data_IF_374394065024
#
_entry.id   IF_374394065024
#
_cell.length_a   1.000
_cell.length_b   1.000
_cell.length_c   1.000
_cell.angle_alpha   90.00
_cell.angle_beta   90.00
_cell.angle_gamma   90.00
#
_symmetry.space_group_name_H-M   'P 1'
#
loop_
_entity.id
_entity.type
_entity.pdbx_description
1 polymer ?
#
# COMPACT_ATOMS: atom_id res chain seq x y z
N UNK A 1 -7.46 -53.65 37.55
CA UNK A 1 -6.42 -54.52 37.25
C UNK A 1 -5.54 -53.62 36.68
N UNK A 2 -4.50 -53.15 37.17
CA UNK A 2 -3.24 -52.37 36.20
C UNK A 2 -2.86 -53.56 35.41
N UNK A 3 -2.41 -53.07 33.80
CA UNK A 3 -1.61 -54.11 33.55
C UNK A 3 -0.23 -52.57 33.23
N UNK A 4 0.83 -53.09 33.43
CA UNK A 4 1.86 -52.11 33.36
C UNK A 4 2.07 -52.34 31.66
N UNK A 5 2.72 -51.64 31.22
CA UNK A 5 3.69 -50.99 30.37
C UNK A 5 4.74 -49.76 30.77
N UNK A 6 5.54 -50.66 30.81
CA UNK A 6 7.06 -50.02 31.31
C UNK A 6 7.46 -49.27 30.52
N UNK A 7 7.96 -47.96 30.50
CA UNK A 7 9.09 -47.16 30.01
C UNK A 7 9.08 -47.38 28.16
N UNK A 8 9.98 -46.53 27.47
CA UNK A 8 10.23 -44.89 27.51
C UNK A 8 10.45 -44.31 26.34
N UNK A 9 10.54 -43.35 26.39
CA UNK A 9 10.94 -42.35 24.55
C UNK A 9 9.50 -41.93 24.22
N UNK A 10 9.34 -40.58 24.93
CA UNK A 10 9.23 -39.20 24.26
C UNK A 10 8.55 -39.03 22.91
N UNK A 11 7.29 -39.17 23.27
CA UNK A 11 6.24 -38.65 22.13
C UNK A 11 6.97 -37.22 22.36
N UNK A 12 7.58 -36.72 21.97
CA UNK A 12 7.90 -35.23 21.80
C UNK A 12 7.53 -34.71 21.09
N UNK A 13 6.66 -33.46 21.34
CA UNK A 13 5.38 -33.16 20.71
C UNK A 13 6.14 -32.64 18.90
N UNK A 14 7.03 -32.65 18.44
CA UNK A 14 6.89 -32.21 16.62
C UNK A 14 6.39 -32.19 15.74
N UNK A 15 4.87 -31.87 16.39
CA UNK A 15 4.23 -30.94 15.46
C UNK A 15 5.27 -29.57 15.22
N UNK A 16 6.04 -29.66 14.21
CA UNK A 16 5.99 -28.53 13.71
C UNK A 16 5.39 -27.72 13.11
N UNK A 17 4.99 -26.99 13.92
CA UNK A 17 4.26 -25.68 13.53
C UNK A 17 5.12 -24.66 12.49
N UNK A 18 6.50 -24.69 12.23
CA UNK A 18 7.53 -24.48 11.68
C UNK A 18 7.16 -24.09 9.93
N UNK A 19 5.78 -24.54 9.73
CA UNK A 19 5.69 -24.66 8.70
C UNK A 19 5.02 -23.76 8.00
N UNK A 20 4.29 -23.01 9.02
CA UNK A 20 3.73 -21.11 8.34
C UNK A 20 5.12 -20.75 8.50
N UNK A 21 6.24 -21.01 7.32
CA UNK A 21 6.58 -19.81 6.71
C UNK A 21 5.68 -18.74 6.65
N UNK A 22 5.77 -17.89 7.36
CA UNK A 22 5.29 -16.28 7.17
C UNK A 22 5.80 -15.30 5.89
N UNK A 23 5.67 -16.21 4.56
CA UNK A 23 5.77 -15.77 3.58
C UNK A 23 4.72 -14.53 2.71
N UNK A 24 4.51 -14.11 3.87
CA UNK A 24 3.36 -12.70 3.61
C UNK A 24 4.26 -11.20 3.35
N UNK A 25 5.56 -11.71 2.86
CA UNK A 25 6.28 -10.36 2.24
C UNK A 25 5.69 -10.49 0.49
N UNK A 26 4.71 -10.96 0.51
CA UNK A 26 3.93 -10.74 -0.69
C UNK A 26 3.50 -8.83 -0.74
N UNK A 27 4.56 -8.67 -1.98
CA UNK A 27 4.59 -7.19 -2.26
C UNK A 27 3.54 -6.99 -2.98
N UNK A 28 2.01 -6.64 -2.51
CA UNK A 28 0.81 -6.62 -4.16
C UNK A 28 0.98 -5.61 -4.43
N UNK A 29 0.19 -5.62 -5.73
CA UNK A 29 0.65 -4.59 -6.73
C UNK A 29 -0.09 -3.33 -6.24
N UNK A 30 -0.50 -3.12 -4.89
CA UNK A 30 -1.15 -1.90 -4.87
C UNK A 30 0.08 -0.99 -3.52
N UNK A 31 0.99 -1.39 -3.45
CA UNK A 31 1.44 -0.92 -2.26
C UNK A 31 2.64 -0.23 -2.95
N UNK A 32 2.78 -0.16 -3.95
CA UNK A 32 3.81 0.53 -4.86
C UNK A 32 3.00 2.21 -5.05
N UNK A 33 1.24 2.15 -5.01
CA UNK A 33 0.86 3.35 -5.24
C UNK A 33 0.52 3.72 -4.22
N UNK A 34 0.74 5.22 -4.83
CA UNK A 34 0.53 6.76 -3.42
C UNK A 34 -0.80 6.99 -3.57
N UNK A 35 -1.84 6.83 -3.01
CA UNK A 35 -3.09 7.19 -2.84
C UNK A 35 -3.20 8.33 -3.52
N UNK A 36 -2.95 9.42 -2.80
CA UNK A 36 -3.54 10.91 -2.92
C UNK A 36 -2.85 11.09 -4.39
N UNK A 37 -1.80 10.59 -4.92
CA UNK A 37 -1.61 11.24 -6.24
C UNK A 37 -2.31 10.32 -7.46
N UNK A 38 -2.64 8.99 -6.97
CA UNK A 38 -3.48 8.33 -7.47
C UNK A 38 -5.00 8.96 -8.12
N UNK A 39 -5.36 9.28 -6.37
CA UNK A 39 -7.03 9.92 -6.55
C UNK A 39 -6.74 11.50 -7.75
N UNK A 40 -5.97 12.44 -7.48
CA UNK A 40 -5.87 13.36 -8.50
C UNK A 40 -5.77 13.33 -9.39
N UNK A 41 -5.07 12.16 -10.21
CA UNK A 41 -4.75 11.64 -11.40
C UNK A 41 -6.05 10.96 -11.83
N UNK A 42 -6.47 10.30 -11.00
CA UNK A 42 -8.10 9.53 -11.76
C UNK A 42 -9.19 11.38 -11.61
N UNK A 43 -9.01 12.14 -10.61
CA UNK A 43 -9.59 13.11 -11.16
C UNK A 43 -9.34 14.00 -12.56
N UNK A 44 -8.12 14.03 -12.87
CA UNK A 44 -7.55 14.77 -14.14
C UNK A 44 -7.94 13.98 -14.94
N UNK A 45 -7.95 12.70 -15.20
CA UNK A 45 -8.68 12.25 -15.96
C UNK A 45 -9.94 11.86 -16.28
N UNK A 46 -10.51 12.13 -15.42
CA UNK A 46 -12.34 12.70 -15.30
C UNK A 46 -12.40 13.78 -15.80
N UNK A 47 -11.65 14.94 -15.67
CA UNK A 47 -11.95 16.10 -15.95
C UNK A 47 -11.10 15.91 -17.32
N UNK A 48 -9.98 15.78 -17.60
CA UNK A 48 -9.89 15.87 -19.65
C UNK A 48 -11.14 14.31 -20.34
N UNK A 49 -11.61 13.28 -19.61
CA UNK A 49 -12.13 12.36 -20.90
C UNK A 49 -13.92 13.05 -20.67
N UNK A 50 -14.02 13.49 -19.52
CA UNK A 50 -15.51 13.74 -19.28
C UNK A 50 -15.56 15.02 -18.75
N UNK A 51 -15.71 16.35 -19.55
CA UNK A 51 -15.50 17.68 -18.66
C UNK A 51 -16.76 18.24 -17.77
N UNK A 52 -17.94 17.86 -18.60
CA UNK A 52 -19.06 17.59 -17.93
C UNK A 52 -19.64 17.11 -16.70
N UNK A 53 -19.35 16.09 -16.70
CA UNK A 53 -19.20 14.87 -15.47
C UNK A 53 -18.62 15.57 -14.51
N UNK A 54 -16.83 16.01 -14.74
CA UNK A 54 -16.06 16.59 -13.53
C UNK A 54 -16.90 17.87 -13.17
N UNK A 55 -17.41 18.57 -14.23
CA UNK A 55 -17.90 19.89 -13.38
C UNK A 55 -19.83 19.73 -12.74
N UNK A 56 -20.04 18.83 -12.87
CA UNK A 56 -21.21 18.35 -12.24
C UNK A 56 -21.06 17.73 -11.29
N UNK A 57 -20.24 16.98 -10.61
CA UNK A 57 -19.15 16.42 -9.99
C UNK A 57 -19.02 17.53 -9.03
N UNK A 58 -17.96 18.64 -9.46
CA UNK A 58 -17.81 19.70 -8.43
C UNK A 58 -18.36 20.66 -7.58
N UNK A 59 -19.60 20.93 -8.71
CA UNK A 59 -20.29 21.79 -8.28
C UNK A 59 -21.48 21.95 -7.44
N UNK A 60 -21.72 20.22 -7.11
CA UNK A 60 -22.08 20.09 -6.51
C UNK A 60 -21.42 19.84 -4.66
N UNK A 61 -20.59 20.03 -4.17
CA UNK A 61 -19.58 19.75 -3.60
C UNK A 61 -19.61 21.23 -3.01
N UNK A 62 -20.13 21.28 -1.06
CA UNK A 62 -20.17 22.31 -0.31
C UNK A 62 -18.64 22.97 -0.47
N UNK A 63 -18.75 24.29 0.00
CA UNK A 63 -17.22 24.83 0.09
C UNK A 63 -16.57 24.21 1.21
N UNK A 64 -16.75 23.60 1.83
CA UNK A 64 -15.73 22.74 2.92
C UNK A 64 -15.11 21.36 1.79
N UNK A 65 -15.71 20.28 1.31
CA UNK A 65 -15.30 19.74 0.39
C UNK A 65 -14.80 20.29 -1.27
N UNK A 66 -15.01 21.11 -1.29
CA UNK A 66 -14.26 22.11 -2.74
C UNK A 66 -12.78 22.80 -1.75
N UNK A 67 -12.95 22.81 -0.71
CA UNK A 67 -11.03 23.19 -0.16
C UNK A 67 -10.71 21.85 0.32
N UNK A 68 -11.13 21.05 0.53
CA UNK A 68 -10.45 20.00 0.95
C UNK A 68 -9.81 19.14 -0.10
N UNK A 69 -10.94 18.69 -1.46
CA UNK A 69 -10.11 18.86 -2.92
C UNK A 69 -9.40 19.44 -3.30
N UNK A 70 -9.06 20.96 -3.02
CA UNK A 70 -8.26 21.79 -3.22
C UNK A 70 -6.82 21.09 -1.97
N UNK A 71 -6.72 21.11 -1.24
CA UNK A 71 -6.27 20.20 0.14
C UNK A 71 -5.02 18.87 -0.67
N UNK A 72 -5.61 18.29 -0.85
CA UNK A 72 -5.85 16.99 -1.68
C UNK A 72 -4.42 17.13 -2.51
N UNK A 73 -5.05 18.19 -3.59
CA UNK A 73 -4.42 18.00 -4.81
C UNK A 73 -2.90 18.81 -4.49
N UNK A 74 -3.03 19.99 -3.42
CA UNK A 74 -1.47 20.28 -2.82
C UNK A 74 -1.10 18.86 -2.58
N UNK A 75 -1.30 18.68 -1.30
CA UNK A 75 -0.63 17.08 -0.72
C UNK A 75 -0.25 15.87 -1.76
N UNK A 76 -0.70 15.91 -2.83
CA UNK A 76 -0.47 14.69 -4.06
C UNK A 76 0.98 15.42 -4.42
N UNK A 77 1.06 17.01 -5.00
CA UNK A 77 2.06 17.47 -5.52
C UNK A 77 2.94 17.17 -4.34
N UNK A 78 3.01 17.42 -3.26
CA UNK A 78 4.31 17.09 -2.21
C UNK A 78 4.71 15.65 -2.06
N UNK A 79 3.52 14.74 -2.54
CA UNK A 79 4.06 13.48 -2.67
C UNK A 79 4.45 12.97 -3.67
N UNK A 80 4.62 13.76 -5.00
CA UNK A 80 5.26 13.52 -6.52
C UNK A 80 6.53 13.95 -6.07
N UNK A 81 6.60 15.18 -5.38
CA UNK A 81 8.28 15.46 -5.25
C UNK A 81 9.02 14.79 -4.40
N UNK A 82 8.21 13.97 -3.20
CA UNK A 82 9.04 13.37 -2.33
C UNK A 82 9.43 11.80 -2.87
N UNK A 83 7.97 11.19 -3.52
CA UNK A 83 8.51 9.85 -4.14
C UNK A 83 9.65 10.29 -5.54
N UNK A 84 9.96 11.49 -5.86
CA UNK A 84 10.80 11.53 -6.80
C UNK A 84 12.24 11.60 -6.69
N UNK A 85 12.35 12.17 -5.60
CA UNK A 85 13.34 12.01 -4.13
C UNK A 85 13.77 10.79 -4.06
N UNK A 86 13.39 9.91 -3.54
CA UNK A 86 13.16 8.46 -3.21
C UNK A 86 13.59 7.98 -3.98
N UNK A 87 12.89 8.05 -5.05
CA UNK A 87 13.22 7.40 -6.40
C UNK A 87 14.72 7.43 -6.67
N UNK A 88 15.70 8.77 -6.89
CA UNK A 88 16.64 8.94 -7.08
C UNK A 88 17.31 9.13 -6.12
N UNK A 89 17.24 8.43 -4.49
CA UNK A 89 18.17 8.09 -3.26
C UNK A 89 17.87 6.48 -3.83
N UNK A 90 17.37 5.83 -4.18
CA UNK A 90 16.95 4.17 -4.57
C UNK A 90 17.97 3.61 -5.51
N UNK A 91 17.27 4.60 -6.46
CA UNK A 91 18.58 4.37 -7.68
C UNK A 91 20.25 5.00 -7.60
N UNK A 92 21.00 6.03 -7.09
CA UNK A 92 21.54 6.15 -6.56
C UNK A 92 22.56 5.13 -5.34
N UNK A 93 21.76 4.84 -4.19
CA UNK A 93 22.16 3.62 -3.60
C UNK A 93 22.70 2.25 -4.40
N UNK A 94 21.58 1.94 -5.39
CA UNK A 94 21.96 0.76 -6.19
C UNK A 94 23.12 0.52 -6.98
N UNK A 95 23.47 2.00 -7.38
CA UNK A 95 24.56 2.23 -8.18
C UNK A 95 26.31 2.04 -7.50
N UNK A 96 26.16 2.26 -6.21
CA UNK A 96 26.94 2.61 -5.22
C UNK A 96 27.66 1.22 -4.89
N UNK A 97 26.22 0.21 -4.54
CA UNK A 97 26.32 -1.18 -4.37
C UNK A 97 26.86 -2.15 -5.40
N UNK A 98 26.67 -1.51 -6.69
CA UNK A 98 27.37 -2.29 -7.57
C UNK A 98 28.85 -2.12 -8.12
#
# INVERSE_FOLDING_TARGET
AKAFHENDDDDDDDYSDDDFSDDEELQSPIDEVDPFVFFVDTVKVLQASDPMRFQNLTQTLDFHYQALANGVAQHAEQRRAEIGKEKMEKASAATVAS
#
